data_IF_195891330622
#
_entry.id   IF_195891330622
#
_cell.length_a   1.000
_cell.length_b   1.000
_cell.length_c   1.000
_cell.angle_alpha   90.00
_cell.angle_beta   90.00
_cell.angle_gamma   90.00
#
_symmetry.space_group_name_H-M   'P 1'
#
loop_
_entity.id
_entity.type
_entity.pdbx_description
1 polymer ?
#
# COMPACT_ATOMS: atom_id res chain seq x y z
N UNK A 1 1.58 37.07 65.19
CA UNK A 1 0.54 37.24 63.34
C UNK A 1 1.62 36.58 62.04
N UNK A 2 1.28 35.76 62.13
CA UNK A 2 2.24 34.77 61.36
C UNK A 2 0.68 34.35 59.41
N UNK A 3 1.63 35.03 58.86
CA UNK A 3 1.00 34.97 57.18
C UNK A 3 1.14 33.95 56.73
N UNK A 4 0.44 33.07 56.30
CA UNK A 4 0.75 31.63 55.61
C UNK A 4 0.28 32.40 53.72
N UNK A 5 1.09 31.96 53.18
CA UNK A 5 1.15 32.30 51.93
C UNK A 5 0.64 30.92 51.20
N UNK A 6 -0.38 31.38 50.03
CA UNK A 6 -0.83 30.08 49.63
C UNK A 6 -0.22 29.48 48.34
N UNK A 7 0.14 28.43 48.20
CA UNK A 7 1.34 28.03 47.38
C UNK A 7 0.59 27.44 46.29
N UNK A 8 0.32 28.22 45.32
CA UNK A 8 -0.49 27.74 43.87
C UNK A 8 0.37 26.59 43.20
N UNK A 9 0.14 25.53 43.10
CA UNK A 9 -0.02 24.39 42.64
C UNK A 9 -0.24 24.71 40.99
N UNK A 10 0.30 25.09 40.08
CA UNK A 10 0.62 25.23 38.81
C UNK A 10 0.60 23.84 37.72
N UNK A 11 -0.66 22.98 37.72
CA UNK A 11 -0.81 21.68 37.09
C UNK A 11 -0.28 22.16 35.42
N UNK A 12 0.95 21.88 35.33
CA UNK A 12 1.49 21.95 33.48
C UNK A 12 0.46 20.72 32.83
N UNK A 13 -0.46 20.98 32.12
CA UNK A 13 -1.00 20.37 31.09
C UNK A 13 -0.02 19.83 30.01
N UNK A 14 0.83 18.97 30.13
CA UNK A 14 1.43 18.57 29.17
C UNK A 14 0.62 18.16 27.59
N UNK A 15 0.07 18.85 26.54
CA UNK A 15 -1.11 18.44 25.33
C UNK A 15 -0.07 17.26 24.93
N UNK A 16 0.33 16.36 25.01
CA UNK A 16 1.28 15.14 24.11
C UNK A 16 0.09 15.92 22.41
N UNK A 17 0.61 16.25 21.90
CA UNK A 17 0.40 16.70 20.49
C UNK A 17 0.26 15.26 19.53
N UNK A 18 -0.42 14.65 19.52
CA UNK A 18 0.16 13.25 18.68
C UNK A 18 -0.49 13.78 17.44
N UNK A 19 0.51 14.26 16.34
CA UNK A 19 1.04 14.57 15.00
C UNK A 19 0.56 13.17 14.48
N UNK A 20 -0.50 13.77 13.73
CA UNK A 20 -1.50 12.35 13.04
C UNK A 20 -0.47 12.44 11.88
N UNK A 21 0.18 10.86 11.53
CA UNK A 21 1.09 10.38 10.57
C UNK A 21 0.29 11.00 9.48
N UNK A 22 1.09 11.62 8.09
CA UNK A 22 0.25 11.61 6.94
C UNK A 22 -0.06 10.08 6.57
N UNK A 23 -0.98 9.93 5.69
CA UNK A 23 -1.54 8.63 4.96
C UNK A 23 0.08 8.03 4.11
N UNK A 24 0.41 6.50 4.49
CA UNK A 24 1.04 6.26 3.71
C UNK A 24 1.00 5.54 2.08
N UNK A 25 -0.81 5.00 2.05
CA UNK A 25 -1.64 4.90 0.96
C UNK A 25 -1.50 6.26 0.27
N UNK A 26 -1.19 6.66 -0.62
CA UNK A 26 -1.59 8.03 -1.59
C UNK A 26 -2.40 8.01 -2.78
N UNK A 27 -3.56 7.35 -2.98
CA UNK A 27 -3.85 7.57 -4.48
C UNK A 27 -4.09 9.11 -5.19
N UNK A 28 -3.60 8.98 -6.36
CA UNK A 28 -3.44 10.19 -7.11
C UNK A 28 -4.52 10.54 -7.66
N UNK A 29 -5.37 10.80 -7.45
CA UNK A 29 -6.98 11.45 -7.81
C UNK A 29 -8.34 10.66 -7.29
N UNK A 30 -9.43 11.48 -6.81
CA UNK A 30 -10.63 11.05 -6.22
C UNK A 30 -11.00 9.61 -6.64
N UNK A 31 -10.88 9.39 -8.10
CA UNK A 31 -11.32 7.83 -8.79
C UNK A 31 -10.52 6.83 -8.67
N UNK A 32 -8.91 7.41 -7.70
CA UNK A 32 -8.20 5.98 -7.73
C UNK A 32 -8.72 5.50 -6.23
N UNK A 33 -8.99 6.97 -5.26
CA UNK A 33 -9.59 6.71 -3.98
C UNK A 33 -10.70 6.12 -3.53
N UNK A 34 -11.30 6.21 -4.75
CA UNK A 34 -12.82 5.18 -4.73
C UNK A 34 -12.23 3.68 -4.81
N UNK A 35 -11.79 3.45 -5.93
CA UNK A 35 -11.17 2.46 -6.42
C UNK A 35 -10.52 1.72 -4.98
N UNK A 36 -9.65 2.45 -4.37
CA UNK A 36 -8.82 1.72 -3.42
C UNK A 36 -9.87 1.53 -2.28
N UNK A 37 -10.72 2.61 -1.76
CA UNK A 37 -11.96 2.24 -1.01
C UNK A 37 -12.54 1.09 -1.14
N UNK A 38 -13.23 1.22 -2.20
CA UNK A 38 -14.19 -0.52 -2.57
C UNK A 38 -13.66 -1.25 -2.75
N UNK A 39 -12.20 -1.47 -3.27
CA UNK A 39 -11.04 -2.97 -2.93
C UNK A 39 -11.16 -3.14 -1.83
N UNK A 40 -10.89 -2.21 -0.77
CA UNK A 40 -10.46 -2.68 0.82
C UNK A 40 -11.59 -2.83 1.11
N UNK A 41 -13.08 -2.49 0.70
CA UNK A 41 -14.75 -2.61 1.15
C UNK A 41 -15.07 -3.96 0.86
N UNK A 42 -14.47 -4.63 -0.27
CA UNK A 42 -15.08 -5.69 -0.72
C UNK A 42 -13.94 -7.37 -0.68
N UNK A 43 -12.63 -7.12 -0.47
CA UNK A 43 -11.71 -7.41 -0.20
C UNK A 43 -11.11 -7.26 1.34
N UNK A 44 -11.27 -8.58 1.96
CA UNK A 44 -10.27 -8.65 2.87
C UNK A 44 -8.61 -8.80 3.31
N UNK A 45 -8.74 -9.39 2.09
CA UNK A 45 -7.42 -9.73 1.56
C UNK A 45 -6.14 -7.87 1.35
N UNK A 46 -7.01 -6.97 0.48
CA UNK A 46 -6.67 -6.43 0.02
C UNK A 46 -6.70 -4.68 1.21
N UNK A 47 -8.21 -5.30 2.23
CA UNK A 47 -7.85 -4.32 3.32
C UNK A 47 -6.56 -4.61 4.51
N UNK A 48 -6.55 -6.04 4.59
CA UNK A 48 -4.84 -6.30 5.19
C UNK A 48 -3.69 -5.57 4.71
N UNK A 49 -3.54 -6.17 3.41
CA UNK A 49 -2.34 -5.61 2.74
C UNK A 49 -2.50 -3.63 2.65
N UNK A 50 -3.24 -3.32 2.67
CA UNK A 50 -3.18 -1.74 2.84
C UNK A 50 -2.89 -1.41 4.63
N UNK A 51 -3.49 -2.28 5.11
CA UNK A 51 -2.87 -2.37 6.98
C UNK A 51 -1.36 -2.27 7.11
N UNK A 52 -0.76 -3.56 6.56
CA UNK A 52 0.63 -3.71 6.41
C UNK A 52 1.60 -2.41 6.01
N UNK A 53 0.67 -1.82 4.96
CA UNK A 53 1.96 -1.18 3.93
C UNK A 53 1.66 0.49 4.63
N UNK A 54 0.69 0.79 5.52
CA UNK A 54 0.14 1.73 7.02
C UNK A 54 1.15 1.77 8.05
N UNK A 55 1.36 0.09 7.83
CA UNK A 55 2.42 0.46 9.29
C UNK A 55 4.21 0.23 9.15
N UNK A 56 3.88 0.23 7.34
CA UNK A 56 5.93 0.09 7.04
C UNK A 56 6.48 1.62 6.73
N UNK A 57 7.60 1.69 6.34
CA UNK A 57 8.33 2.68 5.89
C UNK A 57 7.84 3.35 5.02
N UNK A 58 7.22 2.26 3.78
CA UNK A 58 6.98 2.87 2.26
C UNK A 58 5.83 3.70 2.27
N UNK A 59 5.78 4.41 1.07
CA UNK A 59 5.18 5.74 0.86
C UNK A 59 4.70 4.68 -0.53
N UNK A 60 3.34 4.43 -0.66
CA UNK A 60 2.62 4.42 -1.65
C UNK A 60 1.78 5.37 -2.49
N UNK A 61 2.22 5.91 -3.81
CA UNK A 61 1.46 6.34 -4.50
C UNK A 61 1.15 5.65 -5.75
N UNK A 62 -0.30 5.27 -5.68
CA UNK A 62 -1.48 4.73 -6.66
C UNK A 62 -2.15 5.80 -7.52
N UNK A 63 -2.11 5.09 -8.65
CA UNK A 63 -2.32 5.67 -10.10
C UNK A 63 -3.06 5.27 -11.26
N UNK A 64 -3.75 5.78 -12.00
CA UNK A 64 -4.18 5.15 -13.25
C UNK A 64 -3.13 5.45 -14.13
N UNK A 65 -2.94 4.70 -15.05
CA UNK A 65 -2.03 4.73 -16.21
C UNK A 65 -2.22 4.43 -17.21
N UNK A 66 -2.39 5.14 -18.74
CA UNK A 66 -2.65 4.50 -20.05
C UNK A 66 -1.57 4.84 -20.39
N UNK A 67 -0.85 3.45 -20.39
CA UNK A 67 0.43 3.19 -21.04
C UNK A 67 0.93 2.49 -21.93
N UNK A 68 1.01 2.14 -23.55
CA UNK A 68 1.30 0.77 -24.22
C UNK A 68 2.61 -0.16 -23.36
N UNK A 69 2.99 0.41 -23.05
CA UNK A 69 4.65 0.05 -21.73
C UNK A 69 4.22 -0.74 -20.56
N UNK A 70 3.04 -0.32 -19.80
CA UNK A 70 2.64 -1.11 -18.95
C UNK A 70 1.62 -1.78 -19.24
N UNK A 71 1.12 -3.41 -19.60
CA UNK A 71 0.37 -3.96 -20.22
C UNK A 71 -0.85 -4.29 -19.34
N UNK A 72 -1.02 -4.06 -17.94
CA UNK A 72 -2.22 -3.99 -17.34
C UNK A 72 -2.32 -3.62 -15.54
N UNK A 73 -1.14 -3.60 -14.82
CA UNK A 73 -0.78 -3.26 -13.39
C UNK A 73 0.99 -3.23 -13.64
N UNK A 74 1.99 -2.40 -13.06
CA UNK A 74 3.09 -2.55 -12.37
C UNK A 74 3.17 -1.99 -11.17
N UNK A 75 4.39 -2.34 -10.33
CA UNK A 75 4.78 -1.54 -9.48
C UNK A 75 6.32 -1.30 -9.77
N UNK A 76 6.67 -0.22 -8.85
CA UNK A 76 7.82 -0.08 -9.10
C UNK A 76 8.41 1.24 -8.16
N UNK A 77 9.58 0.60 -7.38
CA UNK A 77 10.72 1.55 -6.69
C UNK A 77 11.04 2.52 -6.80
N UNK A 78 10.31 3.87 -6.55
CA UNK A 78 10.65 5.19 -7.08
C UNK A 78 12.16 6.02 -6.84
N UNK A 79 12.23 5.61 -5.21
CA UNK A 79 13.25 6.19 -4.89
C UNK A 79 13.40 5.99 -3.06
N UNK A 80 14.49 6.04 -2.37
CA UNK A 80 14.64 5.66 -1.26
C UNK A 80 15.32 6.93 -0.54
N UNK A 81 14.62 8.10 0.32
CA UNK A 81 15.32 9.15 1.06
C UNK A 81 15.26 9.09 2.67
N UNK A 82 16.25 8.37 3.45
CA UNK A 82 16.55 8.11 5.04
C UNK A 82 16.32 6.96 4.95
N UNK A 83 14.67 6.72 5.96
CA UNK A 83 14.20 5.64 6.13
C UNK A 83 13.09 5.44 5.40
N UNK A 84 12.31 6.08 4.42
CA UNK A 84 11.36 5.98 4.04
C UNK A 84 11.79 5.50 2.34
N UNK A 85 10.89 4.64 1.36
CA UNK A 85 11.12 4.27 0.43
C UNK A 85 9.64 4.66 -0.75
N UNK A 86 10.15 4.95 -1.89
CA UNK A 86 9.23 5.76 -2.52
C UNK A 86 8.58 4.87 -3.41
N UNK A 87 7.31 3.82 -3.35
CA UNK A 87 6.51 2.88 -4.20
C UNK A 87 5.72 3.46 -4.95
N UNK A 88 5.47 3.08 -6.39
CA UNK A 88 4.21 3.75 -6.93
C UNK A 88 4.01 2.26 -8.11
N UNK A 89 2.77 2.78 -7.82
CA UNK A 89 1.69 1.05 -8.30
C UNK A 89 1.15 1.50 -9.60
N UNK A 90 0.52 1.46 -10.75
CA UNK A 90 0.30 1.43 -11.37
C UNK A 90 -0.85 0.55 -11.83
N UNK A 91 -2.22 1.10 -12.26
CA UNK A 91 -3.39 0.32 -12.81
C UNK A 91 -3.99 1.01 -14.14
N UNK A 92 -4.27 -0.01 -14.88
CA UNK A 92 -4.81 0.48 -16.39
C UNK A 92 -6.20 1.04 -16.01
N UNK A 93 -6.65 1.81 -16.75
CA UNK A 93 -8.32 2.26 -15.98
C UNK A 93 -8.97 1.37 -17.39
N UNK A 94 -8.46 1.58 -18.13
CA UNK A 94 -9.53 0.90 -19.29
C UNK A 94 -9.86 -0.76 -19.10
N UNK A 95 -9.40 -1.46 -18.05
CA UNK A 95 -9.66 -2.30 -17.59
C UNK A 95 -11.63 -2.61 -16.56
N UNK A 96 -12.17 -3.59 -16.47
CA UNK A 96 -13.04 -3.27 -15.70
C UNK A 96 -13.19 -3.38 -14.50
N UNK A 97 -13.60 -3.11 -13.93
CA UNK A 97 -13.89 -2.32 -12.34
C UNK A 97 -13.36 -3.72 -11.33
N UNK A 98 -13.84 -4.84 -11.37
CA UNK A 98 -13.26 -6.25 -11.22
C UNK A 98 -12.03 -6.35 -10.93
N UNK A 99 -11.57 -6.57 -12.43
CA UNK A 99 -10.37 -6.69 -13.02
C UNK A 99 -9.37 -5.52 -12.30
N UNK A 100 -9.48 -4.26 -12.41
CA UNK A 100 -8.93 -3.46 -11.57
C UNK A 100 -8.76 -3.63 -10.01
N UNK A 101 -9.38 -4.17 -9.77
CA UNK A 101 -9.53 -4.62 -7.95
C UNK A 101 -8.20 -5.99 -7.84
N UNK A 102 -8.82 -7.04 -8.43
CA UNK A 102 -7.68 -7.98 -8.90
C UNK A 102 -6.32 -7.73 -8.57
N UNK A 103 -5.79 -6.99 -9.74
CA UNK A 103 -4.81 -6.32 -10.33
C UNK A 103 -4.17 -5.83 -9.01
N UNK A 104 -4.75 -4.46 -8.64
CA UNK A 104 -4.57 -3.75 -6.90
C UNK A 104 -3.99 -4.81 -5.93
N UNK A 105 -4.69 -5.92 -5.86
CA UNK A 105 -4.49 -7.05 -4.85
C UNK A 105 -3.21 -7.31 -5.18
N UNK A 106 -2.74 -7.69 -6.25
CA UNK A 106 -1.73 -8.30 -7.00
C UNK A 106 -0.63 -7.32 -6.63
N UNK A 107 -0.33 -6.32 -6.96
CA UNK A 107 0.57 -4.65 -7.17
C UNK A 107 0.73 -4.77 -5.17
N UNK A 108 -0.25 -4.54 -4.71
CA UNK A 108 -0.32 -4.18 -2.95
C UNK A 108 0.67 -5.20 -2.57
N UNK A 109 0.52 -6.97 -2.86
CA UNK A 109 1.64 -7.47 -2.53
C UNK A 109 2.63 -7.40 -2.83
N UNK A 110 3.31 -6.90 -4.27
CA UNK A 110 4.46 -6.48 -4.47
C UNK A 110 4.81 -5.28 -3.24
N UNK A 111 4.16 -4.52 -3.14
CA UNK A 111 4.51 -3.46 -2.42
C UNK A 111 5.00 -4.03 -1.01
N UNK A 112 4.18 -5.18 0.16
CA UNK A 112 4.73 -5.41 1.29
C UNK A 112 5.93 -6.45 0.91
N UNK A 113 5.99 -6.73 -0.05
CA UNK A 113 7.13 -7.38 -0.41
C UNK A 113 8.78 -6.59 -0.03
N UNK A 114 8.11 -5.43 -0.82
CA UNK A 114 9.37 -4.58 -0.86
C UNK A 114 9.73 -4.12 0.38
N UNK A 115 8.36 -3.49 1.25
CA UNK A 115 8.33 -2.99 2.57
C UNK A 115 8.73 -4.02 3.91
N UNK A 116 8.79 -5.56 4.13
CA UNK A 116 9.12 -6.44 4.54
C UNK A 116 10.28 -6.53 4.69
N UNK A 117 11.25 -6.05 3.71
CA UNK A 117 12.86 -6.34 2.96
C UNK A 117 13.37 -5.32 3.21
N UNK A 118 13.71 -4.39 4.21
CA UNK A 118 14.72 -3.23 4.78
C UNK A 118 15.92 -2.88 4.00
N UNK A 119 16.01 -4.25 3.20
CA UNK A 119 17.35 -3.85 1.82
C UNK A 119 17.01 -3.53 0.71
N UNK A 120 15.79 -3.79 0.53
CA UNK A 120 15.45 -3.06 -0.61
C UNK A 120 14.90 -1.78 -0.97
N UNK A 121 16.59 -1.09 -1.59
CA UNK A 121 16.35 0.59 -1.57
C UNK A 121 16.78 1.21 -2.31
N UNK A 122 16.64 0.56 -4.12
CA UNK A 122 17.33 0.68 -5.14
C UNK A 122 16.89 -0.12 -6.23
N UNK A 123 17.03 0.27 -7.66
CA UNK A 123 16.76 -0.67 -8.50
C UNK A 123 17.63 -1.94 -8.51
N UNK A 124 18.89 -2.18 -8.26
CA UNK A 124 19.33 -2.85 -8.00
C UNK A 124 18.89 -4.14 -7.05
N UNK A 125 19.13 -3.55 -5.60
CA UNK A 125 18.46 -4.55 -4.48
C UNK A 125 16.76 -4.87 -4.49
N UNK A 126 15.84 -4.20 -5.37
CA UNK A 126 14.60 -4.97 -5.61
C UNK A 126 14.84 -5.92 -6.81
N UNK A 127 15.71 -5.61 -7.59
CA UNK A 127 15.74 -6.62 -8.40
C UNK A 127 16.29 -7.77 -7.75
N UNK A 128 17.47 -7.84 -7.17
CA UNK A 128 18.17 -8.71 -7.00
C UNK A 128 16.87 -9.55 -5.56
N UNK A 129 16.20 -8.94 -4.85
CA UNK A 129 14.87 -9.63 -4.23
C UNK A 129 14.08 -10.30 -5.00
N UNK A 130 13.36 -9.55 -6.09
CA UNK A 130 12.45 -10.39 -6.80
C UNK A 130 13.25 -11.64 -7.62
N UNK A 131 14.09 -11.33 -7.96
CA UNK A 131 14.95 -12.46 -8.58
C UNK A 131 15.14 -13.67 -7.18
N UNK A 132 15.11 -13.40 -6.13
CA UNK A 132 15.64 -15.02 -5.01
C UNK A 132 13.95 -15.18 -4.63
N UNK A 133 13.00 -14.03 -4.78
CA UNK A 133 11.49 -14.84 -4.20
C UNK A 133 10.81 -14.80 -5.39
N UNK A 134 10.91 -14.54 -6.71
CA UNK A 134 9.80 -14.79 -7.84
C UNK A 134 10.80 -15.17 -8.85
N UNK A 135 10.40 -14.45 -10.35
CA UNK A 135 10.95 -15.08 -11.70
C UNK A 135 10.55 -14.14 -12.65
N UNK A 136 11.19 -14.04 -13.09
CA UNK A 136 10.94 -12.37 -14.42
C UNK A 136 9.84 -13.16 -15.50
N UNK A 137 9.03 -12.15 -16.02
CA UNK A 137 7.79 -13.21 -16.55
C UNK A 137 8.17 -12.29 -17.58
N UNK A 138 7.72 -12.85 -18.64
CA UNK A 138 7.96 -13.16 -20.11
C UNK A 138 7.86 -11.42 -20.98
N UNK A 139 8.72 -11.27 -21.45
CA UNK A 139 8.79 -10.34 -22.69
C UNK A 139 9.28 -8.68 -21.87
N UNK A 140 9.38 -8.24 -20.74
CA UNK A 140 9.77 -7.10 -19.78
C UNK A 140 9.96 -7.23 -18.45
N UNK A 141 10.83 -5.93 -17.94
CA UNK A 141 11.63 -6.24 -16.55
C UNK A 141 10.48 -5.93 -15.51
N UNK A 142 9.85 -7.17 -15.99
CA UNK A 142 8.73 -7.33 -14.60
C UNK A 142 8.87 -8.73 -13.92
N UNK A 143 8.74 -8.64 -12.65
CA UNK A 143 8.72 -9.80 -11.65
C UNK A 143 7.55 -9.82 -11.31
N UNK A 144 7.53 -11.12 -11.18
CA UNK A 144 6.04 -12.38 -10.69
C UNK A 144 6.72 -12.66 -9.28
N UNK A 145 5.50 -13.27 -8.31
CA UNK A 145 5.60 -14.37 -7.33
C UNK A 145 4.27 -14.61 -7.06
N UNK A 146 5.08 -16.05 -6.31
CA UNK A 146 3.90 -17.06 -6.31
C UNK A 146 2.93 -16.47 -4.98
N UNK A 147 3.71 -15.28 -4.30
CA UNK A 147 2.86 -14.81 -3.44
C UNK A 147 1.66 -13.79 -3.97
N UNK A 148 2.07 -13.17 -5.28
CA UNK A 148 1.49 -11.92 -5.25
C UNK A 148 0.16 -12.27 -6.66
N UNK A 149 0.46 -13.89 -7.21
CA UNK A 149 -0.39 -14.37 -7.84
C UNK A 149 -1.61 -15.06 -6.48
N UNK A 150 -1.21 -15.86 -6.03
CA UNK A 150 -1.95 -16.19 -4.82
C UNK A 150 -2.79 -15.04 -4.48
N UNK A 151 -2.08 -14.04 -3.89
CA UNK A 151 -3.25 -12.94 -3.57
C UNK A 151 -4.48 -12.47 -4.75
N UNK A 152 -3.89 -12.49 -5.54
CA UNK A 152 -4.66 -12.24 -7.04
C UNK A 152 -5.86 -13.04 -6.83
N UNK A 153 -5.61 -14.58 -7.01
CA UNK A 153 -7.13 -15.61 -7.23
C UNK A 153 -7.52 -15.78 -5.81
N UNK A 154 -6.87 -14.85 -4.27
CA UNK A 154 -7.78 -14.73 -3.08
C UNK A 154 -9.07 -14.21 -3.29
N UNK A 155 -8.31 -12.47 -3.95
CA UNK A 155 -9.15 -11.65 -4.11
C UNK A 155 -10.09 -11.89 -5.11
N UNK A 156 -9.79 -12.27 -6.14
CA UNK A 156 -11.25 -12.65 -6.94
C UNK A 156 -11.91 -13.82 -6.81
N UNK A 157 -11.61 -14.94 -5.65
CA UNK A 157 -12.37 -15.17 -4.96
C UNK A 157 -13.25 -14.80 -4.12
N UNK A 158 -12.98 -13.55 -3.31
CA UNK A 158 -13.62 -12.61 -2.48
C UNK A 158 -14.57 -11.80 -2.79
N UNK A 159 -14.48 -10.74 -4.11
CA UNK A 159 -15.14 -10.62 -5.18
C UNK A 159 -16.49 -11.21 -5.64
N UNK A 160 -16.13 -12.59 -5.42
CA UNK A 160 -17.06 -13.53 -6.77
C UNK A 160 -17.87 -14.11 -5.45
N UNK A 161 -17.68 -14.24 -4.27
CA UNK A 161 -18.34 -14.44 -2.98
C UNK A 161 -19.79 -13.38 -3.22
N UNK A 162 -21.34 -14.11 -3.13
CA UNK A 162 -22.37 -13.51 -2.85
C UNK A 162 -22.36 -12.92 -1.56
N UNK A 163 -22.25 -11.26 -1.53
CA UNK A 163 -22.24 -10.29 -0.75
C UNK A 163 -23.32 -11.08 0.56
N UNK A 164 -22.80 -11.53 1.57
CA UNK A 164 -23.77 -11.67 2.93
C UNK A 164 -24.35 -9.98 2.92
N UNK A 165 -25.71 -10.39 2.68
CA UNK A 165 -26.78 -9.75 2.93
C UNK A 165 -26.79 -9.48 4.89
N UNK A 166 -26.21 -7.87 4.98
CA UNK A 166 -26.36 -8.00 6.53
C UNK A 166 -27.89 -7.86 6.58
N UNK A 167 -28.67 -8.46 7.92
CA UNK A 167 -29.54 -8.07 7.71
C UNK A 167 -29.80 -6.38 8.38
#
# INVERSE_FOLDING_TARGET
MKRAWPMVLLLSLSVLSIAARSPRVRPQSDHMADLVQLAAKRSPTVAGLLKMIEASDVILQVEFRLDNTVPRAATQLVTSAGLVRYVRTYINPRLPTRRRIELLGHELQHVVEIATDPTVRDDASMRARFTAIGWVSDGAASFETAAAIAVERQVRSELSAPGTRRP
#
